data_IF_409351285312
#
_entry.id   IF_409351285312
#
_cell.length_a   1.000
_cell.length_b   1.000
_cell.length_c   1.000
_cell.angle_alpha   90.00
_cell.angle_beta   90.00
_cell.angle_gamma   90.00
#
_symmetry.space_group_name_H-M   'P 1'
#
loop_
_entity.id
_entity.type
_entity.pdbx_description
1 polymer ?
#
# COMPACT_ATOMS: atom_id res chain seq x y z
N UNK A 1 -0.15 -4.84 -5.66
CA UNK A 1 0.43 -3.44 -6.22
C UNK A 1 -1.37 -2.78 -6.52
N UNK A 2 -1.56 -1.68 -6.69
CA UNK A 2 -2.22 -0.48 -6.49
C UNK A 2 -3.34 0.01 -7.70
N UNK A 3 -3.09 -1.05 -8.81
CA UNK A 3 -4.30 -1.21 -9.78
C UNK A 3 -5.59 -1.12 -9.58
N UNK A 4 -6.13 -2.19 -9.05
CA UNK A 4 -7.30 -1.99 -8.08
C UNK A 4 -7.84 -0.76 -7.23
N UNK A 5 -6.75 0.01 -6.27
CA UNK A 5 -7.26 0.83 -5.99
C UNK A 5 -7.77 2.29 -6.63
N UNK A 6 -6.77 2.20 -7.59
CA UNK A 6 -6.93 3.11 -8.88
C UNK A 6 -8.24 3.29 -9.20
N UNK A 7 -8.88 2.00 -9.61
CA UNK A 7 -9.82 1.73 -10.36
C UNK A 7 -10.99 2.33 -9.22
N UNK A 8 -10.62 1.26 -8.22
CA UNK A 8 -11.53 1.86 -7.27
C UNK A 8 -12.04 3.19 -6.95
N UNK A 9 -11.35 3.94 -6.41
CA UNK A 9 -10.99 5.94 -6.03
C UNK A 9 -11.68 6.60 -7.96
N UNK A 10 -11.19 6.11 -8.75
CA UNK A 10 -11.76 6.98 -10.34
C UNK A 10 -13.39 6.90 -9.83
N UNK A 11 -14.53 5.83 -9.28
CA UNK A 11 -15.72 5.55 -9.78
C UNK A 11 -16.13 6.06 -8.20
N UNK A 12 -15.68 6.64 -7.10
CA UNK A 12 -16.29 6.78 -5.63
C UNK A 12 -15.41 8.18 -5.46
N UNK A 13 -15.79 9.57 -6.04
CA UNK A 13 -15.32 10.77 -5.71
C UNK A 13 -15.52 11.05 -4.34
N UNK A 14 -16.49 10.42 -3.30
CA UNK A 14 -17.25 10.85 -2.46
C UNK A 14 -15.81 10.29 -1.14
N UNK A 15 -15.28 9.24 -2.19
CA UNK A 15 -14.01 8.78 -1.07
C UNK A 15 -13.17 9.97 0.16
N UNK A 16 -13.37 9.72 1.26
CA UNK A 16 -12.48 10.68 2.57
C UNK A 16 -10.77 10.13 2.00
N UNK A 17 -10.27 11.34 1.48
CA UNK A 17 -8.82 11.16 1.49
C UNK A 17 -7.79 11.14 2.86
N UNK A 18 -7.47 10.30 2.90
CA UNK A 18 -6.44 10.14 4.52
C UNK A 18 -4.97 10.59 3.50
N UNK A 19 -4.13 11.50 4.49
CA UNK A 19 -3.14 11.66 4.07
C UNK A 19 -1.92 11.12 4.64
N UNK A 20 -0.77 10.18 3.99
CA UNK A 20 -0.23 8.92 3.92
C UNK A 20 1.25 9.01 3.57
N UNK A 21 1.43 10.36 3.04
CA UNK A 21 2.28 10.39 1.91
C UNK A 21 4.27 10.19 2.46
N UNK A 22 4.17 10.19 3.66
CA UNK A 22 5.34 9.90 4.28
C UNK A 22 5.09 9.02 5.56
N UNK A 23 4.05 7.41 5.82
CA UNK A 23 4.17 6.87 5.83
C UNK A 23 5.14 5.43 5.33
N UNK A 24 4.64 5.87 4.38
CA UNK A 24 5.31 4.79 3.29
C UNK A 24 7.19 4.66 3.41
N UNK A 25 7.53 3.22 3.60
CA UNK A 25 9.36 3.01 3.63
C UNK A 25 9.48 1.46 3.19
N UNK A 26 10.72 2.17 2.45
CA UNK A 26 10.85 1.17 1.13
C UNK A 26 10.83 -0.56 1.18
N UNK A 27 10.38 -1.07 2.63
CA UNK A 27 10.71 -2.41 3.27
C UNK A 27 9.28 -3.28 3.15
N UNK A 28 8.73 -3.24 2.02
CA UNK A 28 7.88 -3.63 1.12
C UNK A 28 8.47 -5.53 1.06
N UNK A 29 7.12 -6.17 2.09
CA UNK A 29 7.41 -7.51 2.00
C UNK A 29 6.86 -8.17 0.57
N UNK A 30 7.48 -8.30 -0.32
CA UNK A 30 6.72 -8.71 -1.65
C UNK A 30 7.34 -10.56 -2.06
N UNK A 31 8.49 -10.78 -1.33
CA UNK A 31 9.02 -11.70 -1.39
C UNK A 31 9.42 -13.10 -0.18
N UNK A 32 9.34 -14.31 -0.24
CA UNK A 32 10.02 -14.72 1.30
C UNK A 32 11.43 -14.49 1.92
N UNK A 33 12.17 -13.68 1.28
CA UNK A 33 13.43 -13.45 2.20
C UNK A 33 13.10 -11.99 2.50
N UNK A 34 11.59 -11.58 2.20
CA UNK A 34 11.93 -10.18 2.55
C UNK A 34 10.99 -10.39 4.41
N UNK A 35 10.23 -11.23 3.79
CA UNK A 35 9.16 -11.72 5.13
C UNK A 35 10.19 -12.26 6.26
N UNK A 36 10.92 -13.27 5.75
CA UNK A 36 12.19 -13.45 6.70
C UNK A 36 12.67 -12.43 7.55
N UNK A 37 13.47 -11.32 7.45
CA UNK A 37 13.32 -10.04 8.37
C UNK A 37 12.58 -9.70 9.68
N UNK A 38 11.28 -10.21 9.28
CA UNK A 38 10.04 -9.99 10.53
C UNK A 38 10.09 -11.03 11.52
N UNK A 39 10.29 -12.47 11.13
CA UNK A 39 9.61 -13.50 11.97
C UNK A 39 10.74 -14.32 12.45
N UNK A 40 11.65 -13.17 13.55
CA UNK A 40 12.20 -14.10 14.46
C UNK A 40 11.29 -14.39 15.76
#
# INVERSE_FOLDING_TARGET
GDAGARGYLRDHPDAELVECGDVAVPDDVDTPEALARWTR
#
